data_IF_283531914067
#
_entry.id   IF_283531914067
#
_cell.length_a   1.000
_cell.length_b   1.000
_cell.length_c   1.000
_cell.angle_alpha   90.00
_cell.angle_beta   90.00
_cell.angle_gamma   90.00
#
_symmetry.space_group_name_H-M   'P 1'
#
loop_
_entity.id
_entity.type
_entity.pdbx_description
1 polymer ?
#
# COMPACT_ATOMS: atom_id res chain seq x y z
N UNK A 1 19.58 43.42 -28.41
CA UNK A 1 20.18 43.09 -27.10
C UNK A 1 21.30 42.06 -27.09
N UNK A 2 22.58 42.72 -26.49
CA UNK A 2 23.61 42.04 -27.05
C UNK A 2 24.14 41.07 -26.24
N UNK A 3 25.38 40.18 -26.40
CA UNK A 3 25.83 39.23 -25.98
C UNK A 3 26.38 39.76 -24.71
N UNK A 4 26.82 40.79 -24.48
CA UNK A 4 27.89 41.48 -23.03
C UNK A 4 26.77 41.41 -22.09
N UNK A 5 25.26 40.97 -21.99
CA UNK A 5 24.18 41.02 -21.22
C UNK A 5 24.22 40.04 -20.29
N UNK A 6 24.77 38.88 -20.93
CA UNK A 6 24.89 37.07 -20.30
C UNK A 6 25.90 36.82 -19.88
N UNK A 7 27.38 38.17 -20.04
CA UNK A 7 28.19 37.49 -19.05
C UNK A 7 28.59 38.01 -17.73
N UNK A 8 27.19 38.00 -16.78
CA UNK A 8 27.18 38.98 -15.53
C UNK A 8 26.36 37.61 -15.00
N UNK A 9 26.13 36.05 -15.32
CA UNK A 9 25.62 35.18 -14.73
C UNK A 9 26.57 33.83 -14.42
N UNK A 10 27.60 34.24 -14.34
CA UNK A 10 28.75 32.98 -13.98
C UNK A 10 29.19 32.94 -12.38
N UNK A 11 28.13 32.38 -11.45
CA UNK A 11 28.67 31.73 -9.92
C UNK A 11 29.07 30.42 -10.14
N UNK A 12 30.81 30.45 -10.31
CA UNK A 12 31.11 29.73 -9.75
C UNK A 12 32.14 29.43 -8.82
N UNK A 13 32.18 28.45 -7.82
CA UNK A 13 32.69 28.28 -6.73
C UNK A 13 32.34 28.72 -5.10
N UNK A 14 31.51 27.53 -4.78
CA UNK A 14 32.76 26.91 -3.97
C UNK A 14 31.66 25.66 -2.84
N UNK A 15 32.35 24.73 -3.05
CA UNK A 15 31.72 23.20 -2.67
C UNK A 15 32.38 23.18 -1.37
N UNK A 16 32.24 23.14 -0.34
CA UNK A 16 32.70 22.70 0.89
C UNK A 16 32.14 21.35 1.82
N UNK A 17 33.03 20.36 1.38
CA UNK A 17 33.25 19.26 1.69
C UNK A 17 33.78 19.23 2.89
N UNK A 18 33.33 18.72 4.30
CA UNK A 18 33.99 18.19 5.54
C UNK A 18 33.18 17.24 5.67
N UNK A 19 33.97 16.34 5.36
CA UNK A 19 34.37 14.93 6.26
C UNK A 19 35.35 14.64 6.74
N UNK A 20 35.24 14.41 7.93
CA UNK A 20 37.01 13.11 8.34
C UNK A 20 38.25 13.81 8.45
N UNK A 21 38.74 14.63 9.06
CA UNK A 21 40.25 14.95 9.46
C UNK A 21 40.16 15.81 10.73
N UNK A 22 39.62 15.35 11.90
CA UNK A 22 40.55 15.70 12.80
C UNK A 22 40.89 14.86 13.91
N UNK A 23 41.67 13.74 13.56
CA UNK A 23 41.62 12.49 14.97
C UNK A 23 43.25 12.06 14.06
N UNK A 24 44.55 13.07 13.93
CA UNK A 24 45.77 12.30 13.62
C UNK A 24 46.68 13.66 13.28
N UNK A 25 46.95 14.55 14.67
CA UNK A 25 48.67 15.20 14.42
C UNK A 25 48.44 15.73 16.26
N UNK A 26 48.20 15.09 16.95
CA UNK A 26 48.93 15.43 18.44
C UNK A 26 50.40 14.46 18.60
N UNK A 27 51.75 15.45 17.79
CA UNK A 27 52.82 14.94 18.20
C UNK A 27 53.82 15.48 17.14
N UNK A 28 54.32 16.34 17.57
CA UNK A 28 55.63 16.88 18.06
C UNK A 28 55.83 18.33 17.62
N UNK A 29 56.74 18.71 18.36
CA UNK A 29 58.30 20.10 18.91
C UNK A 29 57.72 21.54 18.62
N UNK A 30 57.92 21.83 20.18
CA UNK A 30 58.58 23.40 20.32
C UNK A 30 59.41 23.89 19.92
N UNK A 31 59.69 24.93 19.60
CA UNK A 31 60.36 26.47 19.97
C UNK A 31 60.60 27.38 18.67
N UNK A 32 60.38 28.44 19.62
CA UNK A 32 61.04 29.65 19.72
C UNK A 32 60.56 30.93 19.19
N UNK A 33 59.87 31.76 20.02
CA UNK A 33 59.93 33.65 20.29
C UNK A 33 60.40 34.46 18.83
N UNK A 34 60.31 36.00 19.45
CA UNK A 34 59.12 36.46 19.84
C UNK A 34 58.46 38.10 19.34
N UNK A 35 56.93 38.47 19.68
CA UNK A 35 57.06 39.76 19.95
C UNK A 35 56.92 40.34 18.70
N UNK A 36 55.02 40.72 18.64
CA UNK A 36 54.61 42.09 18.19
C UNK A 36 53.04 42.46 18.63
N UNK A 37 52.34 42.80 19.44
CA UNK A 37 51.44 43.18 19.23
C UNK A 37 51.29 44.27 18.58
N UNK A 38 49.20 44.33 17.80
CA UNK A 38 48.46 45.42 17.95
C UNK A 38 47.48 44.89 18.61
N UNK A 39 47.10 45.85 19.00
CA UNK A 39 45.53 45.70 19.87
C UNK A 39 44.20 45.73 18.52
N UNK A 40 43.57 44.51 18.78
CA UNK A 40 42.20 44.59 18.19
C UNK A 40 41.36 44.24 19.22
N UNK A 41 40.32 45.15 19.67
CA UNK A 41 39.26 44.94 20.53
C UNK A 41 37.92 44.27 20.88
N UNK A 42 38.16 43.29 22.01
CA UNK A 42 37.16 42.10 21.35
C UNK A 42 35.90 42.36 21.18
N UNK A 43 35.88 41.93 19.97
CA UNK A 43 34.20 41.69 19.60
C UNK A 43 33.19 41.52 20.75
N UNK A 44 32.30 41.91 21.09
CA UNK A 44 32.03 41.23 21.93
C UNK A 44 30.99 39.87 22.03
N UNK A 45 31.47 38.70 22.54
CA UNK A 45 30.78 37.84 23.06
C UNK A 45 29.63 37.47 23.41
N UNK A 46 28.66 37.87 22.72
CA UNK A 46 27.40 37.76 23.33
C UNK A 46 27.03 36.92 24.16
N UNK A 47 26.80 37.20 25.06
CA UNK A 47 26.51 35.85 26.09
C UNK A 47 25.10 35.42 25.94
N UNK A 48 25.27 33.58 25.75
CA UNK A 48 23.74 33.03 25.44
C UNK A 48 23.06 33.24 26.77
N UNK A 49 21.93 34.12 26.00
CA UNK A 49 20.60 34.45 27.19
C UNK A 49 20.33 33.16 27.78
N UNK A 50 19.93 33.66 28.83
CA UNK A 50 19.52 32.16 29.65
C UNK A 50 18.19 31.72 28.89
N UNK A 51 18.44 30.70 28.55
CA UNK A 51 17.16 29.82 28.22
C UNK A 51 15.98 29.72 29.47
N UNK A 52 15.09 30.21 28.89
CA UNK A 52 14.19 30.17 29.85
C UNK A 52 13.42 29.27 30.49
N UNK A 53 13.07 29.33 31.54
CA UNK A 53 12.29 28.45 33.26
C UNK A 53 11.03 27.54 32.12
N UNK A 54 10.42 28.65 31.93
CA UNK A 54 9.40 27.88 31.01
C UNK A 54 9.37 27.78 29.12
N UNK A 55 9.02 26.66 28.98
CA UNK A 55 9.03 26.88 27.51
C UNK A 55 7.66 26.71 27.13
N UNK A 56 7.52 27.33 26.11
CA UNK A 56 5.64 27.17 25.69
C UNK A 56 5.88 26.98 23.91
N UNK A 57 5.42 25.74 23.90
CA UNK A 57 5.15 25.02 22.16
C UNK A 57 4.14 25.35 21.34
N UNK A 58 4.47 26.09 20.02
CA UNK A 58 3.72 25.97 19.35
C UNK A 58 2.12 25.80 19.28
N UNK A 59 1.96 24.40 19.54
CA UNK A 59 0.62 23.67 20.09
C UNK A 59 0.27 24.21 21.29
N UNK A 60 0.79 25.10 21.76
CA UNK A 60 0.22 26.02 23.12
C UNK A 60 0.74 25.23 25.14
N UNK A 61 1.21 23.90 24.55
CA UNK A 61 1.35 23.43 25.74
C UNK A 61 2.73 24.26 26.30
N UNK A 62 2.70 24.28 28.05
CA UNK A 62 3.62 24.93 28.97
C UNK A 62 4.30 23.87 29.99
N UNK A 63 5.53 23.81 29.36
CA UNK A 63 6.84 23.21 30.01
C UNK A 63 7.81 23.74 31.28
N UNK A 64 7.60 23.29 32.39
CA UNK A 64 8.08 23.89 33.07
C UNK A 64 9.54 22.98 32.99
N UNK A 65 10.80 24.06 32.61
CA UNK A 65 12.29 23.02 33.46
C UNK A 65 13.34 23.68 33.71
N UNK A 66 12.55 24.65 34.87
CA UNK A 66 13.21 25.47 36.05
C UNK A 66 14.48 24.40 36.60
N UNK A 67 14.13 23.09 36.94
CA UNK A 67 14.95 22.19 37.70
C UNK A 67 16.39 21.80 36.99
N UNK A 68 16.27 21.97 35.74
CA UNK A 68 17.27 21.50 34.54
C UNK A 68 18.34 22.24 34.60
N UNK A 69 19.62 21.65 33.99
CA UNK A 69 20.83 22.49 34.44
C UNK A 69 20.49 22.75 32.16
N UNK A 70 22.11 24.57 32.18
CA UNK A 70 21.59 24.92 30.94
C UNK A 70 22.15 24.10 29.65
N UNK A 71 22.66 23.14 29.43
CA UNK A 71 22.34 22.29 28.42
C UNK A 71 21.22 21.05 28.17
N UNK A 72 21.13 20.81 29.73
CA UNK A 72 19.10 20.10 29.75
C UNK A 72 18.33 20.84 28.32
N UNK A 73 18.14 21.95 29.42
CA UNK A 73 17.17 23.58 28.99
C UNK A 73 17.31 23.66 27.19
N UNK A 74 18.79 23.88 27.24
CA UNK A 74 19.51 23.82 25.68
C UNK A 74 18.19 22.59 24.99
N UNK A 75 18.70 21.51 25.17
CA UNK A 75 18.24 20.55 24.54
C UNK A 75 17.11 20.25 24.61
N UNK A 76 15.90 20.33 25.60
CA UNK A 76 14.23 20.88 26.14
C UNK A 76 13.94 21.63 25.08
N UNK A 77 14.67 22.72 24.76
CA UNK A 77 14.42 23.98 23.84
C UNK A 77 14.36 23.37 22.48
N UNK A 78 15.08 22.73 22.38
CA UNK A 78 15.33 22.18 20.79
C UNK A 78 14.07 20.85 20.30
N UNK A 79 14.02 20.41 21.39
CA UNK A 79 12.89 19.65 21.22
C UNK A 79 11.15 19.72 20.98
N UNK A 80 11.22 20.62 22.18
CA UNK A 80 10.13 21.14 22.53
C UNK A 80 9.51 22.14 21.42
N UNK A 81 10.16 23.36 21.00
CA UNK A 81 10.50 23.75 19.38
C UNK A 81 10.11 23.47 18.03
N UNK A 82 8.72 23.43 17.38
CA UNK A 82 8.73 23.25 16.26
C UNK A 82 9.53 23.35 15.13
N UNK A 83 10.43 24.09 15.14
CA UNK A 83 11.74 24.39 14.38
C UNK A 83 12.48 23.12 14.64
N UNK A 84 12.18 21.80 14.56
CA UNK A 84 13.18 20.80 14.84
C UNK A 84 12.84 19.90 13.75
N UNK A 85 13.59 19.46 12.79
CA UNK A 85 13.76 18.82 11.53
C UNK A 85 12.95 17.44 12.28
N UNK A 86 12.94 17.32 13.06
CA UNK A 86 12.24 15.90 13.73
C UNK A 86 11.11 15.42 13.00
N UNK A 87 11.17 14.48 12.61
CA UNK A 87 9.45 13.77 12.07
C UNK A 87 9.54 12.13 12.61
N UNK A 88 8.62 11.78 12.96
CA UNK A 88 8.35 10.59 12.56
C UNK A 88 8.39 9.57 11.73
N UNK A 89 9.33 8.06 11.32
CA UNK A 89 8.67 7.40 10.18
C UNK A 89 7.81 6.20 10.48
N UNK A 90 7.84 5.35 11.94
CA UNK A 90 6.58 4.61 12.22
C UNK A 90 6.79 4.36 13.58
N UNK A 91 6.01 3.50 14.54
CA UNK A 91 5.91 3.21 15.75
C UNK A 91 5.71 1.71 16.01
N UNK A 92 6.22 1.33 16.58
CA UNK A 92 5.84 -0.55 16.88
C UNK A 92 5.87 -0.49 18.19
N UNK A 93 4.97 -1.77 18.87
CA UNK A 93 4.57 -2.26 20.19
C UNK A 93 6.12 -3.63 19.73
N UNK A 94 6.64 -4.33 20.60
CA UNK A 94 7.59 -5.15 20.77
C UNK A 94 6.71 -6.73 20.94
N UNK A 95 7.13 -7.27 19.92
CA UNK A 95 6.50 -8.47 20.22
C UNK A 95 7.70 -9.27 21.47
N UNK A 96 8.58 -8.70 21.92
CA UNK A 96 9.20 -9.97 23.35
C UNK A 96 8.78 -8.97 24.42
N UNK A 97 8.43 -7.96 24.47
CA UNK A 97 8.29 -7.85 25.79
C UNK A 97 7.28 -6.82 25.80
N UNK A 98 5.90 -7.00 26.17
CA UNK A 98 4.70 -6.59 26.27
C UNK A 98 4.47 -4.81 26.90
N UNK A 99 3.92 -4.24 26.53
CA UNK A 99 4.19 -2.46 26.81
C UNK A 99 6.08 -2.19 26.44
N UNK A 100 6.45 -2.73 25.78
CA UNK A 100 7.54 -1.52 24.93
C UNK A 100 7.44 -1.47 23.93
N UNK A 101 7.41 0.14 23.36
CA UNK A 101 7.78 0.81 22.62
C UNK A 101 8.63 1.54 21.53
N UNK A 102 8.75 0.96 20.64
CA UNK A 102 9.72 1.69 19.66
C UNK A 102 9.31 2.69 18.74
N UNK A 103 10.03 4.08 18.92
CA UNK A 103 9.71 5.06 17.70
C UNK A 103 10.57 5.07 17.09
N UNK A 104 10.70 4.90 15.90
CA UNK A 104 11.66 5.30 14.70
C UNK A 104 11.42 6.38 13.85
N UNK A 105 12.27 7.66 14.04
CA UNK A 105 12.79 9.48 14.09
C UNK A 105 13.76 9.08 12.72
N UNK A 106 13.03 10.08 11.92
CA UNK A 106 14.30 10.74 10.66
C UNK A 106 15.62 10.52 11.37
N UNK A 107 16.90 10.21 10.36
CA UNK A 107 17.93 10.18 10.47
C UNK A 107 18.32 8.75 11.13
N UNK A 108 17.52 7.82 11.12
CA UNK A 108 17.64 6.34 11.60
C UNK A 108 17.70 6.45 13.12
N UNK A 109 17.43 7.71 13.77
CA UNK A 109 17.42 7.16 15.59
C UNK A 109 15.98 6.95 15.81
N UNK A 110 16.10 5.80 17.19
CA UNK A 110 15.10 5.03 17.49
C UNK A 110 14.96 5.71 18.77
N UNK A 111 14.07 5.91 19.71
CA UNK A 111 13.62 5.82 21.15
C UNK A 111 12.40 5.18 21.15
N UNK A 112 13.05 4.20 22.67
CA UNK A 112 11.93 3.46 23.16
C UNK A 112 11.87 3.36 24.47
N UNK A 113 10.96 3.16 24.94
CA UNK A 113 10.68 3.40 26.04
C UNK A 113 9.69 2.11 26.90
N UNK A 114 8.89 2.23 28.25
CA UNK A 114 8.27 1.09 28.57
C UNK A 114 8.90 -0.38 28.30
N UNK A 115 8.35 -1.07 29.11
CA UNK A 115 8.24 -2.96 29.67
C UNK A 115 9.47 -2.58 30.09
N UNK A 116 10.81 -3.09 29.79
CA UNK A 116 11.98 -3.43 30.71
C UNK A 116 12.85 -2.33 30.70
N UNK A 117 11.97 -0.72 29.75
CA UNK A 117 12.71 0.85 30.35
C UNK A 117 12.10 1.77 31.11
N UNK A 118 12.21 1.73 32.25
CA UNK A 118 12.05 2.72 33.25
C UNK A 118 12.01 3.93 32.59
N UNK A 119 12.89 4.37 32.41
CA UNK A 119 13.61 5.72 31.66
C UNK A 119 13.66 5.36 30.10
N UNK A 120 13.18 6.23 28.96
CA UNK A 120 13.48 5.93 27.44
C UNK A 120 14.69 6.46 27.39
N UNK A 121 15.09 5.41 26.60
CA UNK A 121 16.41 5.09 26.14
C UNK A 121 16.25 5.77 24.28
N UNK A 122 17.87 6.43 23.70
CA UNK A 122 17.67 7.26 22.18
C UNK A 122 18.78 6.53 21.88
N UNK A 123 18.92 6.09 20.55
CA UNK A 123 20.01 5.61 19.64
C UNK A 123 21.50 6.52 19.64
N UNK A 124 20.42 8.16 19.39
CA UNK A 124 21.69 9.58 19.67
C UNK A 124 22.84 9.31 20.18
N UNK A 125 22.86 8.85 21.14
CA UNK A 125 23.65 8.57 21.83
C UNK A 125 24.05 9.77 23.47
N UNK A 126 22.94 10.70 23.02
CA UNK A 126 22.94 11.68 23.93
C UNK A 126 22.43 11.75 25.36
N UNK A 127 21.89 10.58 25.02
CA UNK A 127 21.05 9.97 26.58
C UNK A 127 21.82 9.06 27.30
N UNK A 128 23.73 8.54 27.25
CA UNK A 128 24.10 7.74 27.84
C UNK A 128 24.68 8.11 29.42
N UNK A 129 24.61 9.67 29.35
CA UNK A 129 24.23 10.43 31.25
C UNK A 129 23.15 10.54 31.87
N UNK A 130 21.54 10.00 32.05
CA UNK A 130 21.06 10.05 32.22
C UNK A 130 20.22 11.20 32.07
N UNK A 131 20.34 11.60 30.80
CA UNK A 131 19.31 13.17 30.76
C UNK A 131 19.18 12.78 29.44
N UNK A 132 17.68 13.43 29.18
CA UNK A 132 17.16 13.24 27.95
C UNK A 132 17.71 13.77 27.08
N UNK A 133 17.64 13.50 25.74
CA UNK A 133 17.97 14.44 24.37
C UNK A 133 16.44 15.08 23.60
N UNK A 134 16.89 15.92 22.71
CA UNK A 134 16.21 16.14 21.99
C UNK A 134 14.94 15.29 21.29
N UNK A 135 15.15 14.45 20.93
CA UNK A 135 14.16 13.29 20.45
C UNK A 135 13.40 12.84 21.30
N UNK A 136 13.57 13.12 22.38
CA UNK A 136 13.09 12.23 23.74
C UNK A 136 12.35 13.50 24.24
N UNK A 137 12.53 14.90 24.42
CA UNK A 137 11.86 15.54 24.83
C UNK A 137 10.29 16.56 23.76
N UNK A 138 11.48 15.81 22.43
CA UNK A 138 10.33 15.78 20.65
C UNK A 138 8.99 14.72 21.02
N UNK A 139 9.62 13.62 21.38
CA UNK A 139 8.66 12.47 21.57
C UNK A 139 7.56 12.62 23.29
N UNK A 140 7.77 13.16 24.18
CA UNK A 140 7.45 13.67 25.24
C UNK A 140 5.90 15.07 25.04
N UNK A 141 6.33 15.72 23.98
CA UNK A 141 5.78 17.21 23.24
C UNK A 141 4.41 16.28 22.65
N UNK A 142 4.84 15.76 21.39
CA UNK A 142 3.90 14.27 20.79
C UNK A 142 2.98 13.72 21.35
N UNK A 143 3.32 12.68 22.61
CA UNK A 143 2.23 12.39 23.34
C UNK A 143 2.07 13.54 24.38
N UNK A 144 2.07 14.54 24.95
CA UNK A 144 1.60 15.07 25.76
C UNK A 144 0.44 15.93 24.76
N UNK A 145 0.26 16.31 23.37
CA UNK A 145 -0.49 16.89 22.51
C UNK A 145 -1.92 15.65 22.05
N UNK A 146 -1.36 14.51 22.27
CA UNK A 146 -2.41 13.63 22.02
C UNK A 146 -3.07 13.18 23.52
N UNK A 147 -2.51 13.95 24.87
CA UNK A 147 -2.80 13.81 26.21
C UNK A 147 -4.51 14.15 26.27
N UNK A 148 -5.19 14.34 27.10
CA UNK A 148 -6.27 14.43 27.47
C UNK A 148 -6.54 15.88 27.37
N UNK A 149 -7.41 17.18 27.36
CA UNK A 149 -7.46 18.75 27.52
C UNK A 149 -7.44 18.87 28.50
N UNK A 150 -7.51 18.11 29.91
CA UNK A 150 -7.25 18.19 31.43
C UNK A 150 -5.87 18.09 31.66
N UNK A 151 -4.94 17.79 30.72
CA UNK A 151 -3.41 17.57 30.94
C UNK A 151 -2.99 18.78 30.53
N UNK A 152 -3.41 19.05 28.87
CA UNK A 152 -2.71 20.15 28.42
C UNK A 152 -3.33 21.37 28.55
N UNK A 153 -4.24 21.92 29.58
CA UNK A 153 -4.28 22.73 30.05
C UNK A 153 -3.63 23.53 31.74
N UNK A 154 -2.46 22.49 31.54
CA UNK A 154 -1.60 22.52 32.62
C UNK A 154 -0.59 22.93 32.39
N UNK A 155 0.72 23.47 33.08
CA UNK A 155 2.20 23.78 33.09
C UNK A 155 2.75 22.55 33.18
N UNK A 156 3.10 21.55 32.52
CA UNK A 156 3.81 20.47 32.13
C UNK A 156 5.39 20.62 32.90
N UNK A 157 5.62 19.57 34.55
CA UNK A 157 6.65 19.49 34.67
C UNK A 157 7.41 17.96 33.78
N UNK A 158 8.61 18.63 33.36
CA UNK A 158 9.66 17.13 32.63
C UNK A 158 10.54 16.91 33.57
N UNK A 159 10.47 15.76 33.66
CA UNK A 159 11.77 14.79 34.05
C UNK A 159 13.42 14.99 33.35
N UNK A 160 14.04 15.70 33.78
CA UNK A 160 15.46 15.79 33.47
C UNK A 160 15.91 14.95 32.22
N UNK A 161 15.67 13.07 33.14
CA UNK A 161 15.80 11.88 31.91
C UNK A 161 14.70 11.89 31.06
N UNK A 162 13.39 12.40 31.24
CA UNK A 162 12.31 11.94 30.37
C UNK A 162 11.61 11.17 30.92
N UNK A 163 11.95 10.22 31.91
CA UNK A 163 10.92 9.52 32.86
C UNK A 163 9.45 9.99 32.94
N UNK A 164 9.25 11.11 33.31
CA UNK A 164 8.08 11.76 33.21
C UNK A 164 7.26 13.00 32.80
N UNK A 165 6.49 13.18 32.28
CA UNK A 165 5.49 14.40 31.73
C UNK A 165 4.61 14.28 33.35
N UNK A 166 4.37 15.60 33.92
CA UNK A 166 3.45 16.07 35.22
C UNK A 166 4.12 14.94 36.16
N UNK A 167 2.97 14.05 36.03
CA UNK A 167 2.69 12.93 37.10
C UNK A 167 2.34 11.41 36.22
N UNK A 168 2.84 11.60 34.76
CA UNK A 168 2.94 10.09 34.11
C UNK A 168 3.99 9.80 34.07
N UNK A 169 4.16 8.53 33.03
CA UNK A 169 5.38 7.80 33.00
C UNK A 169 4.75 7.89 31.34
N UNK A 170 5.49 8.19 30.49
CA UNK A 170 5.08 7.99 28.50
C UNK A 170 4.35 6.74 28.28
N UNK A 171 5.44 5.28 28.77
CA UNK A 171 4.65 4.34 28.55
C UNK A 171 2.89 3.78 28.90
N UNK A 172 3.09 4.40 30.05
CA UNK A 172 1.83 4.44 30.78
C UNK A 172 0.41 5.43 30.37
N UNK A 173 1.39 6.59 29.40
CA UNK A 173 -0.08 7.12 28.30
C UNK A 173 -0.73 6.34 27.34
N UNK A 174 0.75 5.53 26.73
CA UNK A 174 0.60 5.14 25.48
C UNK A 174 -0.54 3.49 25.64
N UNK A 175 -0.33 3.31 27.14
CA UNK A 175 -0.77 2.03 27.40
C UNK A 175 -2.86 2.22 27.75
N UNK A 176 -2.79 3.44 28.59
CA UNK A 176 -3.82 3.81 28.61
C UNK A 176 -4.99 4.20 26.76
N UNK A 177 -4.40 5.01 26.21
CA UNK A 177 -4.28 5.26 24.99
C UNK A 177 -4.64 4.32 23.94
N UNK A 178 -3.54 3.13 24.03
CA UNK A 178 -3.51 2.43 23.07
C UNK A 178 -2.57 2.81 22.08
N UNK A 179 -1.48 2.42 21.52
CA UNK A 179 -0.13 3.08 20.59
C UNK A 179 -0.95 2.98 19.02
N UNK A 180 -2.21 2.36 18.74
CA UNK A 180 -3.22 2.34 17.16
C UNK A 180 -3.56 3.93 17.54
N UNK A 181 -4.07 4.15 18.50
CA UNK A 181 -5.01 5.45 19.11
C UNK A 181 -4.63 6.22 18.72
N UNK A 182 -2.86 6.33 19.47
CA UNK A 182 -2.00 7.85 19.06
C UNK A 182 -1.39 7.68 18.13
N UNK A 183 -0.73 6.42 17.94
CA UNK A 183 -0.62 6.79 16.03
C UNK A 183 -1.23 7.30 15.13
N UNK A 184 -2.35 6.90 14.90
CA UNK A 184 -3.83 7.19 14.13
C UNK A 184 -4.05 8.69 14.39
N UNK A 185 -4.22 9.20 16.04
CA UNK A 185 -3.94 10.73 16.47
C UNK A 185 -3.28 11.82 15.62
N UNK A 186 -1.72 11.34 15.64
CA UNK A 186 -0.81 11.82 15.08
C UNK A 186 -0.15 11.51 14.41
N UNK A 187 -1.01 10.47 12.81
CA UNK A 187 -0.52 10.18 11.47
C UNK A 187 0.47 10.00 11.52
N UNK A 188 0.90 8.95 12.14
CA UNK A 188 2.01 8.09 12.49
C UNK A 188 1.70 6.71 11.92
N UNK A 189 2.39 6.45 11.27
CA UNK A 189 3.00 4.78 10.54
C UNK A 189 3.10 3.61 12.13
N UNK A 190 2.05 2.78 11.68
CA UNK A 190 1.97 1.87 12.91
C UNK A 190 2.45 0.05 12.10
N UNK A 191 3.34 -0.21 12.92
CA UNK A 191 3.92 -1.26 12.22
C UNK A 191 3.62 -2.53 13.16
N UNK A 192 3.09 -3.32 12.38
CA UNK A 192 2.25 -4.78 12.99
C UNK A 192 3.43 -6.04 12.86
N UNK A 193 3.75 -7.21 13.88
CA UNK A 193 4.08 -7.92 13.53
C UNK A 193 6.33 -7.31 13.42
N UNK A 194 6.82 -8.73 13.06
CA UNK A 194 7.83 -8.62 12.34
C UNK A 194 8.51 -7.66 11.19
N UNK A 195 9.26 -7.11 11.13
CA UNK A 195 9.95 -6.65 9.64
C UNK A 195 9.82 -7.36 8.39
N UNK A 196 9.23 -7.01 7.62
CA UNK A 196 8.82 -8.05 6.07
C UNK A 196 10.38 -7.83 5.76
N UNK A 197 10.58 -9.33 4.74
CA UNK A 197 12.20 -8.86 3.56
C UNK A 197 12.05 -7.81 2.72
N UNK A 198 13.18 -7.28 2.59
CA UNK A 198 13.03 -6.35 1.35
C UNK A 198 12.24 -6.76 0.05
N UNK A 199 12.76 -7.62 -0.22
CA UNK A 199 12.17 -8.67 -1.26
C UNK A 199 9.91 -8.55 -1.47
N UNK A 200 9.97 -9.00 0.08
CA UNK A 200 8.41 -9.10 -0.07
C UNK A 200 7.79 -7.38 0.38
N UNK A 201 8.36 -6.29 0.39
CA UNK A 201 7.79 -5.21 0.28
C UNK A 201 8.60 -4.53 -1.35
N UNK A 202 9.36 -4.92 -1.80
CA UNK A 202 9.69 -4.65 -3.24
C UNK A 202 8.30 -5.22 -4.09
N UNK A 203 7.75 -6.61 -4.01
CA UNK A 203 7.01 -7.47 -4.74
C UNK A 203 5.58 -6.25 -4.57
N UNK A 204 5.12 -5.95 -3.24
CA UNK A 204 4.09 -5.33 -2.71
C UNK A 204 3.96 -4.14 -2.66
N UNK A 205 5.17 -3.58 -3.11
CA UNK A 205 5.26 -2.42 -3.92
C UNK A 205 4.68 -2.42 -5.30
N UNK A 206 5.35 -3.06 -5.91
CA UNK A 206 5.07 -3.32 -7.15
C UNK A 206 3.82 -3.45 -7.78
N UNK A 207 3.19 -4.59 -6.89
CA UNK A 207 1.54 -4.89 -6.52
C UNK A 207 0.54 -3.43 -6.51
N UNK A 208 1.24 -2.34 -5.24
CA UNK A 208 0.67 -1.36 -4.90
C UNK A 208 0.26 -0.38 -6.03
N UNK A 209 1.39 -0.18 -6.52
CA UNK A 209 2.08 1.08 -7.50
C UNK A 209 1.43 0.33 -9.20
N UNK A 210 0.93 -0.85 -9.30
CA UNK A 210 0.29 -1.31 -10.59
C UNK A 210 -0.71 -0.58 -11.06
N UNK A 211 -1.72 0.01 -9.95
CA UNK A 211 -2.66 0.80 -10.21
C UNK A 211 -2.56 1.86 -10.48
N UNK A 212 -1.59 2.40 -10.60
CA UNK A 212 -1.24 3.30 -11.61
C UNK A 212 -0.22 3.17 -13.06
N UNK A 213 -0.23 2.09 -13.51
CA UNK A 213 0.51 1.81 -14.47
C UNK A 213 -0.22 1.96 -15.98
N UNK A 214 0.06 2.84 -17.04
CA UNK A 214 -0.29 3.82 -17.57
C UNK A 214 -0.81 2.96 -19.12
N UNK A 215 -0.34 1.10 -19.71
CA UNK A 215 -0.81 0.57 -20.39
C UNK A 215 -1.99 -0.33 -19.91
N UNK A 216 -2.67 -0.41 -18.84
CA UNK A 216 -4.02 -0.81 -17.82
C UNK A 216 -2.97 -2.32 -17.84
N UNK A 217 -1.82 -2.46 -17.18
CA UNK A 217 -1.21 -4.06 -16.86
C UNK A 217 -1.91 -4.46 -15.98
N UNK A 218 -1.92 -5.98 -15.72
CA UNK A 218 -2.39 -6.08 -14.58
C UNK A 218 -1.25 -6.18 -13.69
N UNK A 219 -1.27 -6.10 -12.10
CA UNK A 219 -0.08 -6.70 -11.26
C UNK A 219 1.01 -7.48 -12.01
N UNK A 220 0.25 -8.87 -12.45
CA UNK A 220 1.34 -10.01 -12.66
C UNK A 220 2.37 -9.86 -14.01
N UNK A 221 1.27 -9.06 -14.81
CA UNK A 221 2.14 -8.41 -16.06
C UNK A 221 2.94 -7.49 -15.62
N UNK A 222 2.82 -6.45 -15.33
CA UNK A 222 3.71 -5.13 -14.73
C UNK A 222 5.03 -5.39 -14.10
N UNK A 223 5.47 -6.61 -13.78
CA UNK A 223 6.81 -7.34 -13.70
C UNK A 223 7.09 -7.84 -14.23
N UNK A 224 7.08 -8.09 -15.94
CA UNK A 224 8.02 -8.17 -17.01
C UNK A 224 8.22 -7.18 -17.78
N UNK A 225 9.63 -7.73 -17.64
CA UNK A 225 10.76 -6.02 -17.85
C UNK A 225 10.32 -5.87 -19.77
N UNK A 226 9.56 -6.94 -20.56
CA UNK A 226 9.53 -6.79 -21.91
C UNK A 226 8.49 -6.59 -22.75
N UNK A 227 7.69 -6.24 -21.74
CA UNK A 227 5.63 -6.09 -21.57
C UNK A 227 5.45 -4.14 -22.08
N UNK A 228 6.50 -3.57 -22.40
CA UNK A 228 6.50 -2.06 -22.30
C UNK A 228 6.86 -1.13 -23.24
N UNK A 229 5.80 -1.52 -24.03
CA UNK A 229 5.37 -0.42 -25.63
C UNK A 229 5.71 0.42 -25.72
N UNK A 230 5.41 1.40 -24.59
CA UNK A 230 5.09 2.59 -24.67
C UNK A 230 6.21 3.44 -23.79
N UNK A 231 6.90 4.65 -24.49
CA UNK A 231 7.72 5.53 -23.58
C UNK A 231 7.30 5.89 -22.19
N UNK A 232 5.80 6.00 -21.83
CA UNK A 232 5.11 6.22 -20.59
C UNK A 232 5.15 4.97 -19.39
N UNK A 233 5.45 3.95 -20.23
CA UNK A 233 5.42 3.07 -19.49
C UNK A 233 6.54 2.16 -18.84
N UNK A 234 8.16 2.80 -19.42
CA UNK A 234 8.70 2.88 -19.45
C UNK A 234 9.09 4.01 -18.27
N UNK A 235 8.92 5.16 -18.34
CA UNK A 235 9.44 6.32 -17.16
C UNK A 235 8.67 6.20 -15.92
N UNK A 236 7.31 5.50 -16.15
CA UNK A 236 6.21 4.59 -14.94
C UNK A 236 6.94 3.85 -14.43
N UNK A 237 8.27 2.63 -15.24
CA UNK A 237 8.97 1.77 -14.43
C UNK A 237 9.90 2.66 -13.60
N UNK A 238 10.83 3.37 -14.38
CA UNK A 238 11.96 3.85 -13.86
C UNK A 238 11.37 4.92 -12.39
N UNK A 239 10.30 4.91 -12.45
CA UNK A 239 9.69 5.81 -10.83
C UNK A 239 9.23 4.75 -10.30
N UNK A 240 8.56 3.85 -10.68
CA UNK A 240 8.22 2.63 -9.75
C UNK A 240 9.30 2.05 -8.91
N UNK A 241 10.50 1.77 -9.62
CA UNK A 241 11.73 1.01 -8.91
C UNK A 241 12.54 1.91 -8.21
N UNK A 242 12.44 3.74 -8.77
CA UNK A 242 12.82 4.67 -7.29
C UNK A 242 12.42 4.77 -6.50
N UNK A 243 10.89 4.53 -6.41
CA UNK A 243 10.14 4.41 -5.14
C UNK A 243 10.33 3.53 -4.50
N UNK A 244 10.23 2.01 -5.04
CA UNK A 244 10.48 1.18 -4.10
C UNK A 244 12.02 1.24 -3.55
N UNK A 245 12.99 1.35 -4.06
CA UNK A 245 14.67 1.77 -3.18
C UNK A 245 14.29 2.23 -2.21
N UNK A 246 13.64 3.95 -2.16
CA UNK A 246 13.38 4.86 -1.50
C UNK A 246 12.49 3.70 -0.09
N UNK A 247 11.28 3.24 -0.83
CA UNK A 247 10.29 2.64 0.48
C UNK A 247 11.07 1.72 1.22
N UNK A 248 11.96 0.90 0.72
CA UNK A 248 12.73 -0.17 1.32
C UNK A 248 13.74 0.23 2.39
N UNK A 249 14.52 1.43 2.03
CA UNK A 249 15.05 2.38 2.79
C UNK A 249 14.57 2.93 3.92
N UNK A 250 13.24 3.38 4.21
CA UNK A 250 12.64 3.68 4.71
C UNK A 250 10.91 3.35 4.77
N UNK A 251 10.97 2.54 5.89
CA UNK A 251 9.91 1.53 6.07
C UNK A 251 8.58 2.36 6.49
N UNK A 252 9.08 3.67 7.10
CA UNK A 252 7.90 4.52 7.29
C UNK A 252 7.34 5.02 5.69
N UNK A 253 7.95 5.37 5.11
CA UNK A 253 7.21 5.74 3.64
C UNK A 253 6.43 4.15 2.65
N UNK A 254 7.03 3.25 3.37
CA UNK A 254 6.24 2.15 3.01
C UNK A 254 4.77 1.90 3.31
N UNK A 255 5.00 1.80 4.92
CA UNK A 255 3.62 1.92 5.51
C UNK A 255 2.88 3.81 5.33
N UNK A 256 2.88 4.04 5.11
CA UNK A 256 2.46 5.31 4.78
C UNK A 256 1.98 5.45 3.15
N UNK A 257 2.72 5.02 2.23
CA UNK A 257 2.15 3.86 1.08
C UNK A 257 0.70 3.18 0.69
N UNK A 258 1.25 2.42 1.94
CA UNK A 258 -0.06 1.32 2.14
C UNK A 258 -1.24 2.04 2.88
N UNK A 259 -1.05 2.69 3.60
CA UNK A 259 -2.43 3.98 4.05
C UNK A 259 -2.88 4.97 2.97
N UNK A 260 -2.29 4.92 1.68
CA UNK A 260 -2.30 5.59 0.53
C UNK A 260 -3.24 4.52 -0.47
N UNK A 261 -2.83 4.16 -0.99
CA UNK A 261 -3.15 2.62 -1.93
C UNK A 261 -3.03 1.52 -0.93
N UNK A 262 -4.89 1.56 -0.47
CA UNK A 262 -5.61 0.71 0.48
C UNK A 262 -5.70 -0.51 -0.23
N UNK A 263 -5.62 -1.39 0.17
CA UNK A 263 -6.62 -3.35 -0.44
C UNK A 263 -7.69 -2.63 -1.15
N UNK A 264 -8.49 -2.00 -0.98
CA UNK A 264 -10.12 -1.54 -1.14
C UNK A 264 -9.88 -1.04 -2.43
N UNK A 265 -9.01 -0.07 -3.00
CA UNK A 265 -8.66 1.16 -3.87
C UNK A 265 -7.98 -0.08 -4.70
N UNK A 266 -7.39 -0.93 -4.67
CA UNK A 266 -6.72 -2.07 -5.30
C UNK A 266 -7.07 -3.07 -6.27
N UNK A 267 -8.02 -3.25 -5.46
CA UNK A 267 -9.47 -4.55 -5.50
C UNK A 267 -10.75 -3.63 -6.55
N UNK A 268 -10.14 -2.53 -6.77
CA UNK A 268 -11.26 -1.74 -7.04
C UNK A 268 -10.81 -1.64 -8.68
N UNK A 269 -9.42 -1.08 -8.85
CA UNK A 269 -8.81 -0.65 -10.15
C UNK A 269 -8.55 -2.48 -10.65
N UNK A 270 -8.50 -3.44 -10.17
CA UNK A 270 -7.74 -4.49 -10.56
C UNK A 270 -9.09 -4.57 -11.59
N UNK A 271 -10.41 -4.49 -10.84
CA UNK A 271 -11.66 -5.19 -11.13
C UNK A 271 -11.86 -4.06 -12.69
N UNK A 272 -11.84 -3.04 -12.29
CA UNK A 272 -12.06 -1.95 -13.47
C UNK A 272 -10.84 -2.69 -15.00
N UNK A 273 -10.28 -2.56 -14.64
CA UNK A 273 -8.91 -3.06 -15.43
C UNK A 273 -9.23 -4.36 -16.37
N UNK A 274 -9.74 -5.40 -15.46
CA UNK A 274 -10.43 -6.59 -16.20
C UNK A 274 -11.72 -6.42 -17.18
N UNK A 275 -12.54 -5.65 -16.18
CA UNK A 275 -13.86 -5.08 -17.37
C UNK A 275 -13.65 -4.80 -18.42
N UNK A 276 -12.77 -3.54 -18.48
CA UNK A 276 -12.31 -2.84 -19.42
C UNK A 276 -11.53 -3.82 -20.27
N UNK A 277 -10.75 -4.90 -20.13
CA UNK A 277 -10.34 -5.98 -20.62
C UNK A 277 -11.02 -6.72 -21.47
N UNK A 278 -12.28 -7.00 -20.80
CA UNK A 278 -12.82 -7.90 -21.07
C UNK A 278 -14.36 -7.34 -22.44
N UNK A 279 -14.24 -6.40 -21.89
CA UNK A 279 -15.09 -5.12 -23.22
C UNK A 279 -14.23 -5.03 -24.30
N UNK A 280 -12.70 -4.62 -24.22
CA UNK A 280 -12.28 -4.54 -25.55
C UNK A 280 -11.92 -6.16 -26.35
N UNK A 281 -11.73 -6.71 -25.41
CA UNK A 281 -11.89 -8.23 -26.33
C UNK A 281 -12.67 -8.55 -27.30
N UNK A 282 -14.37 -8.58 -26.38
CA UNK A 282 -14.92 -8.48 -27.52
C UNK A 282 -15.42 -7.56 -28.64
N UNK A 283 -14.83 -6.01 -28.43
CA UNK A 283 -14.54 -4.96 -29.24
C UNK A 283 -13.89 -5.07 -30.16
N UNK A 284 -13.02 -5.98 -30.16
CA UNK A 284 -11.88 -6.43 -30.74
C UNK A 284 -11.80 -7.38 -32.07
N UNK A 285 -12.98 -8.83 -31.19
CA UNK A 285 -13.74 -9.15 -32.09
C UNK A 285 -14.89 -9.03 -33.04
N UNK A 286 -15.78 -7.95 -32.58
CA UNK A 286 -16.81 -7.17 -33.27
C UNK A 286 -16.30 -6.72 -34.59
N UNK A 287 -14.98 -5.78 -34.10
CA UNK A 287 -13.95 -5.36 -35.13
C UNK A 287 -13.16 -6.17 -36.30
N UNK A 288 -13.02 -7.27 -35.90
CA UNK A 288 -12.54 -8.18 -36.81
C UNK A 288 -13.17 -9.05 -37.54
N UNK A 289 -14.55 -9.19 -36.67
CA UNK A 289 -15.75 -9.77 -37.73
C UNK A 289 -16.09 -8.95 -39.04
N UNK A 290 -16.41 -7.48 -38.65
CA UNK A 290 -16.70 -6.21 -39.98
C UNK A 290 -15.78 -6.30 -40.78
N UNK A 291 -14.52 -5.82 -40.33
CA UNK A 291 -13.28 -5.62 -41.16
C UNK A 291 -12.55 -6.13 -41.46
N UNK A 292 -12.44 -7.44 -40.87
CA UNK A 292 -11.04 -8.51 -41.42
C UNK A 292 -9.86 -7.97 -40.69
N UNK A 293 -9.31 -8.81 -41.02
CA UNK A 293 -7.30 -8.40 -40.15
C UNK A 293 -6.96 -7.04 -40.90
N UNK A 294 -6.77 -6.53 -39.63
CA UNK A 294 -6.94 -5.33 -39.50
C UNK A 294 -4.97 -4.71 -39.60
N UNK A 295 -4.58 -4.14 -40.81
CA UNK A 295 -3.20 -4.28 -40.58
C UNK A 295 -2.53 -3.42 -40.25
N UNK A 296 -3.15 -1.98 -39.86
CA UNK A 296 -3.06 -0.48 -39.17
C UNK A 296 -2.67 -1.22 -37.44
N UNK A 297 -1.63 -1.09 -36.78
CA UNK A 297 -1.37 -1.26 -35.26
C UNK A 297 -2.36 -0.34 -34.50
N UNK A 298 -3.03 0.12 -34.90
CA UNK A 298 -4.04 1.12 -33.70
C UNK A 298 -5.13 0.81 -33.19
N UNK A 299 -6.05 -0.02 -33.87
CA UNK A 299 -7.17 -0.79 -33.56
C UNK A 299 -7.12 -2.16 -33.40
N UNK A 300 -6.61 -2.81 -31.76
CA UNK A 300 -6.65 -4.31 -31.53
C UNK A 300 -7.82 -5.06 -32.59
N UNK A 301 -7.49 -6.26 -32.84
CA UNK A 301 -8.52 -6.87 -33.85
C UNK A 301 -8.15 -7.80 -33.48
N UNK A 302 -9.36 -8.82 -33.10
CA UNK A 302 -8.73 -10.51 -32.76
C UNK A 302 -9.31 -11.38 -33.56
N UNK A 303 -8.78 -12.31 -33.85
CA UNK A 303 -9.88 -13.50 -34.73
C UNK A 303 -10.42 -14.38 -33.24
N UNK A 304 -11.34 -15.13 -33.22
CA UNK A 304 -12.23 -16.51 -32.68
C UNK A 304 -11.40 -16.49 -31.97
N UNK A 305 -9.65 -17.27 -32.06
CA UNK A 305 -8.84 -18.05 -31.34
C UNK A 305 -7.91 -17.03 -30.33
N UNK A 306 -7.59 -15.58 -30.76
CA UNK A 306 -7.06 -14.80 -30.00
C UNK A 306 -7.92 -14.21 -28.50
N UNK A 307 -9.12 -14.11 -29.19
CA UNK A 307 -10.71 -13.22 -28.28
C UNK A 307 -10.41 -14.58 -27.29
N UNK A 308 -10.96 -15.84 -27.27
CA UNK A 308 -11.29 -17.20 -26.67
C UNK A 308 -9.50 -16.92 -25.84
N UNK A 309 -8.01 -17.15 -26.30
CA UNK A 309 -7.14 -17.19 -25.63
C UNK A 309 -7.28 -15.78 -24.85
N UNK A 310 -7.46 -14.65 -25.22
CA UNK A 310 -7.53 -13.27 -24.18
C UNK A 310 -8.58 -13.99 -22.84
N UNK A 311 -9.81 -14.43 -23.44
CA UNK A 311 -10.74 -14.16 -22.02
C UNK A 311 -10.25 -15.58 -21.18
N UNK A 312 -9.79 -16.82 -21.48
CA UNK A 312 -9.01 -17.77 -20.88
C UNK A 312 -8.23 -16.68 -19.75
N UNK A 313 -7.14 -16.06 -20.40
CA UNK A 313 -6.65 -15.32 -19.95
C UNK A 313 -6.80 -14.36 -19.03
N UNK A 314 -7.91 -13.91 -19.05
CA UNK A 314 -8.54 -13.24 -18.16
C UNK A 314 -9.20 -14.01 -16.46
N UNK A 315 -9.92 -14.81 -16.91
CA UNK A 315 -10.21 -15.75 -16.52
C UNK A 315 -9.49 -16.47 -15.11
N UNK A 316 -8.18 -16.84 -15.91
CA UNK A 316 -6.81 -17.36 -14.96
C UNK A 316 -6.52 -16.12 -14.04
N UNK A 317 -6.65 -14.88 -14.50
CA UNK A 317 -6.31 -13.80 -13.76
C UNK A 317 -7.32 -13.55 -12.54
N UNK A 318 -8.46 -13.53 -12.79
CA UNK A 318 -9.26 -13.57 -11.82
C UNK A 318 -9.11 -14.41 -10.63
N UNK A 319 -8.84 -15.74 -10.63
CA UNK A 319 -9.02 -17.12 -10.07
C UNK A 319 -7.48 -16.44 -9.17
N UNK A 320 -6.97 -16.23 -10.11
CA UNK A 320 -4.75 -16.06 -9.44
C UNK A 320 -5.21 -14.82 -7.87
N UNK A 321 -5.66 -13.48 -8.38
CA UNK A 321 -6.09 -12.59 -7.65
C UNK A 321 -7.05 -12.79 -6.70
N UNK A 322 -8.39 -13.57 -6.66
CA UNK A 322 -9.19 -14.13 -5.78
C UNK A 322 -8.39 -14.99 -4.88
N UNK A 323 -7.32 -15.59 -5.09
CA UNK A 323 -6.56 -16.82 -3.90
C UNK A 323 -6.16 -16.12 -3.55
N UNK A 324 -5.23 -14.86 -4.10
CA UNK A 324 -3.88 -14.10 -3.54
C UNK A 324 -4.44 -13.36 -2.43
N UNK A 325 -5.95 -12.53 -2.52
CA UNK A 325 -6.35 -11.83 -1.58
C UNK A 325 -6.90 -12.84 -0.29
N UNK A 326 -6.92 -14.29 -0.78
CA UNK A 326 -7.58 -15.41 0.72
C UNK A 326 -5.94 -15.71 1.27
N UNK A 327 -5.26 -15.42 1.08
CA UNK A 327 -4.04 -16.31 1.75
C UNK A 327 -3.52 -14.59 2.67
N UNK A 328 -3.28 -13.37 2.40
CA UNK A 328 -3.44 -12.25 2.65
C UNK A 328 -4.23 -12.18 3.77
N UNK A 329 -4.30 -13.07 5.32
CA UNK A 329 -4.57 -12.94 6.16
C UNK A 329 -5.19 -11.95 7.19
N UNK A 330 -5.64 -10.49 6.39
CA UNK A 330 -5.80 -9.58 7.18
C UNK A 330 -7.07 -8.93 6.47
N UNK A 331 -7.89 -9.32 5.47
CA UNK A 331 -8.98 -8.45 5.07
C UNK A 331 -10.07 -8.83 5.17
N UNK A 332 -11.26 -8.37 6.58
CA UNK A 332 -12.52 -8.78 6.81
C UNK A 332 -13.47 -8.52 5.01
N UNK A 333 -13.30 -7.85 4.17
CA UNK A 333 -13.59 -7.76 3.04
C UNK A 333 -13.79 -9.00 1.74
N UNK A 334 -13.23 -10.04 2.14
CA UNK A 334 -13.27 -11.12 1.39
C UNK A 334 -14.55 -11.13 0.26
N UNK A 335 -15.80 -10.77 0.73
CA UNK A 335 -17.69 -10.70 -0.15
C UNK A 335 -16.85 -9.86 -0.84
N UNK A 336 -16.64 -8.46 -1.09
CA UNK A 336 -16.74 -7.24 -2.17
C UNK A 336 -15.83 -7.89 -3.19
N UNK A 337 -14.59 -8.80 -2.75
CA UNK A 337 -13.90 -9.34 -4.12
C UNK A 337 -14.45 -10.45 -4.72
N UNK A 338 -15.12 -11.40 -3.85
CA UNK A 338 -16.06 -12.71 -4.33
C UNK A 338 -16.94 -11.99 -5.10
N UNK A 339 -18.14 -10.56 -4.65
CA UNK A 339 -19.11 -10.68 -5.51
C UNK A 339 -18.25 -9.58 -6.79
N UNK A 340 -17.14 -9.55 -7.06
CA UNK A 340 -17.00 -8.57 -8.25
C UNK A 340 -15.91 -9.49 -9.22
N UNK A 341 -15.51 -10.77 -8.51
CA UNK A 341 -14.88 -11.74 -9.26
C UNK A 341 -15.96 -12.38 -10.26
N UNK A 342 -17.28 -12.44 -9.50
CA UNK A 342 -18.45 -13.46 -10.01
C UNK A 342 -19.26 -12.40 -10.97
N UNK A 343 -18.52 -11.06 -10.70
CA UNK A 343 -19.42 -10.15 -11.81
C UNK A 343 -18.52 -9.89 -12.83
N UNK A 344 -17.38 -9.98 -13.08
CA UNK A 344 -16.43 -10.41 -14.07
C UNK A 344 -16.46 -11.40 -14.92
N UNK A 345 -16.64 -12.50 -14.17
CA UNK A 345 -16.69 -13.52 -14.63
C UNK A 345 -18.09 -14.02 -15.39
N UNK A 346 -18.78 -14.00 -14.79
CA UNK A 346 -20.57 -13.37 -15.45
C UNK A 346 -20.91 -13.09 -16.98
N UNK A 347 -20.23 -11.34 -16.43
CA UNK A 347 -20.03 -10.78 -17.48
C UNK A 347 -19.34 -11.45 -19.10
N UNK A 348 -17.90 -12.11 -18.67
CA UNK A 348 -17.25 -13.27 -19.70
C UNK A 348 -18.21 -14.08 -20.19
N UNK A 349 -18.39 -14.76 -19.53
CA UNK A 349 -19.95 -16.22 -19.57
C UNK A 349 -20.67 -15.23 -20.55
N UNK A 350 -22.06 -13.92 -20.20
CA UNK A 350 -23.05 -13.62 -20.74
C UNK A 350 -22.41 -13.08 -22.67
N UNK A 351 -21.05 -12.51 -22.51
CA UNK A 351 -20.74 -12.26 -23.46
C UNK A 351 -20.48 -13.01 -24.52
N UNK A 352 -19.96 -14.53 -24.08
CA UNK A 352 -19.76 -15.31 -24.85
C UNK A 352 -21.05 -16.13 -25.18
N UNK A 353 -21.85 -16.25 -24.40
CA UNK A 353 -22.88 -16.77 -24.31
C UNK A 353 -24.25 -16.19 -26.01
N UNK A 354 -24.15 -14.86 -25.98
CA UNK A 354 -24.42 -14.09 -26.97
C UNK A 354 -23.39 -14.14 -28.33
N UNK A 355 -22.84 -14.55 -28.47
CA UNK A 355 -21.95 -14.83 -29.58
C UNK A 355 -22.30 -16.62 -30.04
N UNK A 356 -23.28 -17.21 -29.94
CA UNK A 356 -23.16 -18.86 -30.59
C UNK A 356 -23.84 -18.68 -31.78
N UNK A 357 -22.78 -18.38 -32.92
CA UNK A 357 -22.76 -18.07 -34.28
C UNK A 357 -21.85 -18.51 -34.80
N UNK A 358 -21.83 -18.93 -36.13
CA UNK A 358 -20.87 -18.43 -37.09
C UNK A 358 -20.56 -17.11 -37.26
N UNK A 359 -18.89 -16.63 -36.54
CA UNK A 359 -18.56 -15.62 -37.06
C UNK A 359 -17.75 -14.97 -38.45
N UNK A 360 -17.76 -16.04 -39.02
CA UNK A 360 -17.64 -15.54 -40.40
C UNK A 360 -19.08 -15.85 -41.49
N UNK A 361 -19.79 -16.41 -41.67
CA UNK A 361 -20.65 -16.70 -42.02
C UNK A 361 -21.04 -15.31 -43.35
N UNK A 362 -21.08 -14.61 -42.80
CA UNK A 362 -21.44 -13.16 -43.87
C UNK A 362 -20.04 -11.60 -44.23
N UNK A 363 -18.50 -12.65 -43.91
CA UNK A 363 -17.55 -11.65 -43.85
C UNK A 363 -17.45 -11.15 -45.42
N UNK A 364 -17.18 -9.77 -45.67
CA UNK A 364 -17.49 -8.81 -46.53
C UNK A 364 -15.68 -8.68 -47.07
N UNK A 365 -14.77 -9.13 -46.43
CA UNK A 365 -13.26 -8.92 -46.43
C UNK A 365 -12.49 -10.01 -47.34
N UNK A 366 -13.12 -10.57 -47.58
CA UNK A 366 -12.86 -11.50 -48.13
C UNK A 366 -11.84 -13.05 -47.75
N UNK A 367 -12.24 -13.34 -46.59
CA UNK A 367 -11.28 -14.62 -45.42
C UNK A 367 -11.55 -15.75 -46.25
N UNK A 368 -11.52 -16.92 -46.15
CA UNK A 368 -11.84 -18.22 -46.23
C UNK A 368 -12.38 -18.49 -45.04
N UNK A 369 -13.67 -18.83 -44.33
CA UNK A 369 -13.92 -19.51 -43.09
C UNK A 369 -13.15 -20.57 -42.61
N UNK A 370 -12.63 -20.65 -41.50
CA UNK A 370 -12.58 -21.89 -40.71
C UNK A 370 -13.30 -23.12 -40.81
N UNK A 371 -13.20 -24.00 -41.39
CA UNK A 371 -14.24 -25.29 -41.50
C UNK A 371 -14.59 -25.86 -40.09
N UNK A 372 -13.38 -25.53 -39.29
CA UNK A 372 -13.70 -26.16 -37.48
C UNK A 372 -14.78 -25.04 -37.31
N UNK A 373 -15.79 -25.78 -36.57
CA UNK A 373 -16.38 -24.96 -35.31
C UNK A 373 -15.95 -24.55 -34.25
N UNK A 374 -14.87 -24.62 -33.69
CA UNK A 374 -14.38 -24.49 -32.68
C UNK A 374 -12.88 -22.74 -33.06
N UNK A 375 -13.41 -22.74 -34.25
CA UNK A 375 -12.31 -21.87 -34.89
C UNK A 375 -13.08 -20.77 -35.16
N UNK A 376 -14.82 -20.72 -35.44
CA UNK A 376 -15.04 -19.99 -36.22
C UNK A 376 -16.34 -19.58 -35.32
N UNK A 377 -16.77 -20.09 -34.55
CA UNK A 377 -17.63 -19.87 -33.37
C UNK A 377 -17.30 -19.61 -32.00
N UNK A 378 -17.92 -18.55 -31.17
CA UNK A 378 -16.75 -18.45 -29.84
C UNK A 378 -17.57 -18.91 -28.78
N UNK A 379 -18.69 -19.51 -29.22
CA UNK A 379 -19.48 -20.56 -28.14
C UNK A 379 -19.13 -21.96 -28.14
N UNK A 380 -18.39 -21.97 -29.09
CA UNK A 380 -18.02 -23.93 -29.13
C UNK A 380 -16.75 -24.05 -28.80
N UNK A 381 -15.95 -22.57 -28.84
CA UNK A 381 -14.29 -22.64 -28.81
C UNK A 381 -14.38 -22.67 -26.98
N UNK A 382 -15.04 -22.17 -26.11
CA UNK A 382 -14.90 -21.79 -25.09
C UNK A 382 -16.33 -22.81 -24.19
N UNK A 383 -17.14 -22.69 -24.63
CA UNK A 383 -18.53 -23.93 -23.91
C UNK A 383 -18.78 -25.07 -24.09
N UNK A 384 -17.72 -25.63 -25.40
CA UNK A 384 -18.11 -26.67 -26.48
C UNK A 384 -17.88 -27.48 -25.51
N UNK A 385 -17.96 -28.90 -26.55
CA UNK A 385 -17.27 -30.33 -25.96
C UNK A 385 -15.83 -30.27 -25.53
N UNK A 386 -15.69 -29.98 -23.87
CA UNK A 386 -14.39 -29.56 -23.52
C UNK A 386 -13.01 -30.81 -23.76
N UNK A 387 -12.20 -30.61 -24.18
CA UNK A 387 -11.07 -31.48 -24.78
C UNK A 387 -10.67 -31.66 -23.65
N UNK A 388 -9.60 -33.18 -23.37
CA UNK A 388 -8.93 -33.71 -22.25
C UNK A 388 -8.40 -32.51 -21.02
N UNK A 389 -8.30 -31.62 -21.55
CA UNK A 389 -6.75 -30.29 -21.01
C UNK A 389 -8.18 -29.23 -20.65
N UNK A 390 -9.01 -28.83 -21.25
CA UNK A 390 -10.18 -27.91 -20.88
C UNK A 390 -10.87 -27.85 -20.18
N UNK A 391 -10.98 -27.18 -18.89
CA UNK A 391 -12.14 -27.50 -17.71
C UNK A 391 -13.23 -26.78 -17.90
N UNK A 392 -13.79 -26.61 -17.28
CA UNK A 392 -15.38 -26.15 -18.02
C UNK A 392 -15.41 -24.74 -17.30
N UNK A 393 -14.02 -24.11 -18.05
CA UNK A 393 -14.31 -22.17 -18.61
C UNK A 393 -14.34 -21.33 -17.00
N UNK A 394 -15.48 -20.77 -17.37
CA UNK A 394 -15.66 -19.99 -16.26
C UNK A 394 -16.03 -20.51 -15.37
N UNK A 395 -17.02 -21.79 -15.13
CA UNK A 395 -17.43 -22.44 -14.29
C UNK A 395 -16.61 -22.93 -13.35
N UNK A 396 -15.80 -23.47 -13.55
CA UNK A 396 -14.65 -23.49 -12.22
C UNK A 396 -13.65 -23.13 -11.72
N UNK A 397 -13.83 -21.62 -12.23
CA UNK A 397 -13.51 -20.32 -11.12
C UNK A 397 -14.65 -20.27 -10.46
N UNK A 398 -15.89 -19.67 -11.00
CA UNK A 398 -17.01 -19.77 -10.17
C UNK A 398 -17.55 -20.24 -9.20
N UNK A 399 -16.93 -21.69 -9.45
CA UNK A 399 -17.50 -22.61 -8.40
C UNK A 399 -16.38 -22.78 -6.91
N UNK A 400 -15.26 -21.73 -7.02
CA UNK A 400 -14.44 -21.56 -5.88
C UNK A 400 -14.63 -20.68 -5.05
N UNK A 401 -15.65 -19.51 -5.64
CA UNK A 401 -16.16 -18.71 -5.11
C UNK A 401 -17.44 -18.83 -3.89
N UNK A 402 -17.40 -18.19 -2.99
CA UNK A 402 -18.91 -18.09 -2.26
C UNK A 402 -19.82 -18.03 -2.28
N UNK A 403 -20.57 -18.81 -2.95
CA UNK A 403 -22.17 -19.57 -3.61
C UNK A 403 -23.27 -18.54 -3.25
N UNK A 404 -23.40 -18.61 -1.63
CA UNK A 404 -24.35 -17.48 -1.30
C UNK A 404 -23.92 -16.11 -1.65
N UNK A 405 -23.10 -15.25 -1.64
CA UNK A 405 -22.73 -14.01 -1.58
C UNK A 405 -22.73 -13.93 -3.46
N UNK A 406 -22.27 -14.29 -4.01
CA UNK A 406 -22.47 -14.52 -5.87
C UNK A 406 -24.10 -14.52 -6.00
N UNK A 407 -24.83 -15.50 -5.09
CA UNK A 407 -26.27 -15.98 -6.05
C UNK A 407 -26.92 -14.26 -5.62
N UNK A 408 -26.70 -14.01 -4.02
CA UNK A 408 -28.05 -12.90 -3.60
C UNK A 408 -27.95 -11.62 -4.15
N UNK A 409 -26.04 -11.68 -4.72
CA UNK A 409 -25.71 -10.12 -5.69
C UNK A 409 -25.94 -10.09 -6.78
N UNK A 410 -26.40 -11.56 -7.62
CA UNK A 410 -26.38 -11.84 -9.30
C UNK A 410 -27.13 -12.77 -9.58
N UNK A 411 -28.18 -13.02 -8.66
CA UNK A 411 -29.50 -13.48 -9.02
C UNK A 411 -30.49 -13.33 -10.54
N UNK A 412 -30.47 -11.99 -10.86
CA UNK A 412 -31.26 -11.96 -11.70
C UNK A 412 -30.44 -12.20 -13.20
N UNK A 413 -29.16 -11.73 -13.31
CA UNK A 413 -28.28 -12.33 -14.14
C UNK A 413 -27.99 -13.33 -14.38
N UNK A 414 -27.81 -14.20 -13.60
CA UNK A 414 -27.71 -15.69 -13.30
C UNK A 414 -29.06 -16.46 -14.22
N UNK A 415 -30.34 -16.00 -13.77
CA UNK A 415 -31.52 -16.47 -14.26
C UNK A 415 -31.47 -16.14 -15.54
N UNK A 416 -31.10 -14.89 -16.53
CA UNK A 416 -31.16 -14.31 -17.50
C UNK A 416 -30.13 -15.46 -18.38
N UNK A 417 -29.07 -15.53 -17.70
CA UNK A 417 -28.11 -16.39 -18.77
C UNK A 417 -28.39 -17.73 -18.41
N UNK A 418 -28.69 -18.44 -17.45
CA UNK A 418 -29.85 -19.66 -17.61
C UNK A 418 -30.18 -20.11 -18.53
N UNK A 419 -31.65 -18.67 -18.49
CA UNK A 419 -32.55 -18.89 -20.02
C UNK A 419 -31.76 -18.94 -21.30
N UNK A 420 -30.94 -18.34 -21.28
CA UNK A 420 -29.89 -18.02 -22.68
C UNK A 420 -29.46 -19.29 -23.10
N UNK A 421 -28.54 -19.63 -21.91
CA UNK A 421 -27.54 -21.20 -21.92
C UNK A 421 -28.75 -21.73 -22.51
N UNK A 422 -29.88 -22.51 -22.26
CA UNK A 422 -30.91 -23.34 -22.64
C UNK A 422 -31.70 -22.96 -24.17
N UNK A 423 -31.20 -21.75 -24.38
CA UNK A 423 -31.35 -21.71 -26.10
C UNK A 423 -30.41 -22.48 -26.78
N UNK A 424 -29.26 -21.88 -26.58
CA UNK A 424 -27.81 -22.94 -27.20
C UNK A 424 -27.39 -24.04 -27.12
N UNK A 425 -27.54 -24.82 -26.10
CA UNK A 425 -27.70 -26.26 -26.39
C UNK A 425 -25.69 -26.98 -25.77
N UNK A 426 -25.73 -26.07 -24.47
CA UNK A 426 -24.68 -26.35 -24.19
C UNK A 426 -24.10 -27.52 -23.91
N UNK A 427 -22.96 -28.59 -23.26
CA UNK A 427 -22.44 -29.68 -22.99
C UNK A 427 -23.70 -29.57 -21.83
N UNK A 428 -24.17 -31.08 -21.40
CA UNK A 428 -25.35 -31.18 -20.40
C UNK A 428 -23.99 -31.34 -19.40
N UNK A 429 -22.46 -31.83 -19.25
CA UNK A 429 -21.89 -31.41 -18.11
C UNK A 429 -21.54 -29.83 -17.45
N UNK A 430 -22.04 -29.37 -18.67
CA UNK A 430 -21.65 -27.57 -18.32
C UNK A 430 -22.87 -27.17 -18.05
N UNK A 431 -24.31 -27.88 -18.02
CA UNK A 431 -25.32 -27.13 -17.62
C UNK A 431 -25.25 -27.79 -16.31
N UNK A 432 -25.07 -28.63 -15.87
CA UNK A 432 -25.10 -29.56 -14.81
C UNK A 432 -24.36 -29.06 -13.71
N UNK A 433 -22.79 -28.22 -14.25
CA UNK A 433 -22.14 -27.32 -12.90
C UNK A 433 -22.73 -26.42 -12.68
N UNK A 434 -23.29 -25.54 -13.65
CA UNK A 434 -24.57 -24.23 -13.78
C UNK A 434 -25.65 -24.56 -13.28
N UNK A 435 -26.07 -25.29 -13.04
CA UNK A 435 -27.21 -25.61 -12.38
C UNK A 435 -26.75 -25.69 -11.11
N UNK A 436 -25.74 -26.55 -10.64
CA UNK A 436 -24.97 -27.03 -9.29
C UNK A 436 -24.62 -25.46 -8.21
N UNK A 437 -24.29 -24.91 -9.39
CA UNK A 437 -23.72 -22.80 -8.58
C UNK A 437 -24.85 -22.22 -8.52
N UNK A 438 -26.02 -22.58 -9.26
CA UNK A 438 -27.56 -22.02 -9.12
C UNK A 438 -28.12 -22.27 -7.96
N UNK A 439 -28.80 -23.46 -8.15
CA UNK A 439 -29.62 -23.93 -7.46
C UNK A 439 -29.32 -24.75 -5.75
N UNK A 440 -27.97 -24.99 -5.38
CA UNK A 440 -26.89 -25.60 -4.35
C UNK A 440 -27.39 -24.85 -3.19
N UNK A 441 -27.59 -23.74 -3.45
CA UNK A 441 -28.01 -22.61 -1.87
C UNK A 441 -29.04 -22.53 -1.58
N UNK A 442 -30.46 -23.14 -2.42
CA UNK A 442 -31.66 -23.01 -2.03
C UNK A 442 -32.30 -24.70 -1.24
N UNK A 443 -31.24 -25.56 -1.00
CA UNK A 443 -31.07 -26.28 0.00
C UNK A 443 -30.55 -25.93 1.32
N UNK A 444 -29.69 -24.81 0.98
CA UNK A 444 -28.90 -24.69 2.76
C UNK A 444 -30.12 -23.55 3.59
N UNK A 445 -30.59 -22.67 2.47
CA UNK A 445 -31.67 -21.37 3.07
C UNK A 445 -32.42 -22.61 3.84
N UNK A 446 -33.56 -23.74 3.21
CA UNK A 446 -34.41 -24.40 3.44
C UNK A 446 -34.17 -25.58 5.07
N UNK A 447 -33.12 -25.47 5.27
CA UNK A 447 -32.48 -26.43 6.11
C UNK A 447 -32.16 -25.72 7.63
N UNK A 448 -32.07 -24.28 7.35
CA UNK A 448 -31.39 -23.81 8.53
C UNK A 448 -32.49 -23.08 9.29
N UNK A 449 -34.03 -23.25 8.54
CA UNK A 449 -34.90 -22.58 9.17
C UNK A 449 -36.16 -23.35 9.30
N UNK A 450 -35.62 -25.26 9.69
CA UNK A 450 -36.64 -25.80 10.17
C UNK A 450 -36.51 -26.70 11.30
N UNK A 451 -35.58 -25.73 11.80
CA UNK A 451 -35.52 -26.50 13.54
C UNK A 451 -36.17 -25.38 14.79
N UNK A 452 -36.97 -25.63 15.25
CA UNK A 452 -37.49 -25.60 16.52
C UNK A 452 -39.00 -26.24 16.72
N UNK A 453 -39.19 -26.96 17.68
CA UNK A 453 -40.02 -27.50 18.63
C UNK A 453 -41.06 -28.40 18.34
N UNK A 454 -40.61 -29.75 18.36
CA UNK A 454 -40.99 -31.21 18.80
C UNK A 454 -41.70 -30.72 20.06
N UNK A 455 -42.80 -30.63 20.70
CA UNK A 455 -43.21 -31.00 22.28
C UNK A 455 -43.01 -32.28 22.51
N UNK A 456 -41.92 -32.49 23.44
CA UNK A 456 -42.29 -33.95 23.87
C UNK A 456 -44.02 -34.15 25.23
N UNK A 457 -44.84 -34.84 24.85
CA UNK A 457 -45.85 -35.31 26.39
C UNK A 457 -45.51 -35.43 27.71
N UNK A 458 -45.78 -34.87 28.72
CA UNK A 458 -45.34 -35.12 29.86
C UNK A 458 -46.69 -36.23 29.92
N UNK A 459 -46.38 -37.86 30.39
CA UNK A 459 -47.00 -38.42 31.41
C UNK A 459 -46.42 -38.62 32.71
#
# INVERSE_FOLDING_TARGET
MSAEALSKLSLGDTMVTTRAQAAARERTASLNTPNQSPQQSPLSSEAPSPTPSIIETTSGLKYNVSPFDDESRRRAKIGLMDDNDIKMKYCRESTDDRMKYTFYIDDDITVAMGGSYAVPKCSCGANEGGKACKHIFWMLDQLAHGAPPSVQSQTLQLAVDGSLVHTFEPSALIDKMGLESVANGLGWGLQYGQSPDIKDIEDEIAEMLSVFEPSNALPSESKDPSACPSERSRKFREFKDLFAAYATANLGMFIRLQAVIDSDFQVQVFFEKINDRIARAFRALDEYMAHGPTADAVTECYDIATCAGKLKGLVKAIDNYYHQQLESDNDPDTKDIAIRAAAALISILDGVASRNFDAYTNITWGGIPPANPTENNLFVNLIGEPTEDDGLFVLDTLKTLPHDDVLRNHMEILHHLDDKLEQQWPPLEYMNAFHAITQESRKRAASEAGGSSAKRPMQ
#
